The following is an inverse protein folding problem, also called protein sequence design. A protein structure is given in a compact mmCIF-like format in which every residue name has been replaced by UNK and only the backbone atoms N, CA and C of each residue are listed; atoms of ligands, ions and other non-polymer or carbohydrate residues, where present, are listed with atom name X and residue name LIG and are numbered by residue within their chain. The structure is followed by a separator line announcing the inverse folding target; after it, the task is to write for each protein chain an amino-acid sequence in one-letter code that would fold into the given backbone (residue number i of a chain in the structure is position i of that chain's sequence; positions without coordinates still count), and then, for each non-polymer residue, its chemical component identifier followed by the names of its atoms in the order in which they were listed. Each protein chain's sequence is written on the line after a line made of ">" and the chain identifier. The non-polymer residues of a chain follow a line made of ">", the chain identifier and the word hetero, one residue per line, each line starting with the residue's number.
data_IF_172693273818
#
_entry.id   IF_172693273818
#
_cell.length_a   1.000
_cell.length_b   1.000
_cell.length_c   1.000
_cell.angle_alpha   90.00
_cell.angle_beta   90.00
_cell.angle_gamma   90.00
#
_symmetry.space_group_name_H-M   'P 1'
#
loop_
_entity.id
_entity.type
_entity.pdbx_description
1 polymer ?
#
# COMPACT_ATOMS: atom_id res chain seq x y z
N UNK A 1 28.87 10.55 -8.65
CA UNK A 1 28.08 9.77 -10.33
C UNK A 1 27.96 8.48 -9.52
N UNK A 2 26.76 8.28 -9.89
CA UNK A 2 26.41 6.80 -9.28
C UNK A 2 26.84 6.22 -10.36
N UNK A 3 27.72 4.57 -10.25
CA UNK A 3 27.65 3.71 -11.44
C UNK A 3 26.51 2.82 -11.48
N UNK A 4 26.70 2.80 -13.36
CA UNK A 4 25.71 2.72 -13.87
C UNK A 4 25.41 0.56 -13.28
N UNK A 5 24.23 0.09 -13.16
CA UNK A 5 24.48 -1.68 -12.87
C UNK A 5 23.60 -2.18 -14.12
N UNK A 6 23.94 -3.17 -14.47
CA UNK A 6 23.06 -3.94 -14.90
C UNK A 6 22.63 -5.62 -14.19
N UNK A 7 20.85 -5.74 -14.87
CA UNK A 7 20.34 -6.53 -14.18
C UNK A 7 19.15 -7.31 -15.28
N UNK A 8 18.78 -8.40 -14.73
CA UNK A 8 18.06 -9.04 -15.92
C UNK A 8 16.38 -8.89 -14.89
N UNK A 9 15.12 -8.36 -15.91
CA UNK A 9 13.98 -8.55 -15.08
C UNK A 9 13.18 -9.52 -16.20
N UNK A 10 12.32 -10.90 -15.70
CA UNK A 10 11.81 -11.44 -16.56
C UNK A 10 12.31 -11.49 -18.10
N UNK A 11 13.78 -12.08 -18.08
CA UNK A 11 14.56 -12.00 -19.35
C UNK A 11 14.96 -11.00 -19.87
N UNK A 12 14.74 -9.93 -19.51
CA UNK A 12 15.06 -8.27 -20.04
C UNK A 12 16.29 -7.90 -19.22
N UNK A 13 17.00 -7.58 -20.10
CA UNK A 13 17.95 -6.39 -19.27
C UNK A 13 17.79 -5.02 -19.20
N UNK A 14 18.37 -4.71 -18.45
CA UNK A 14 18.19 -3.09 -18.19
C UNK A 14 19.60 -2.55 -17.11
N UNK A 15 19.92 -1.71 -17.43
CA UNK A 15 20.63 -0.69 -16.83
C UNK A 15 20.59 0.71 -16.28
N UNK A 16 20.61 0.64 -14.83
CA UNK A 16 20.14 2.29 -14.01
C UNK A 16 21.00 2.07 -13.43
N UNK A 17 20.95 3.45 -12.25
CA UNK A 17 21.81 3.80 -11.67
C UNK A 17 21.80 3.14 -10.44
N UNK A 18 23.40 2.56 -9.62
CA UNK A 18 23.04 1.94 -8.57
C UNK A 18 22.63 2.63 -7.36
N UNK A 19 21.30 1.90 -6.59
CA UNK A 19 20.50 2.52 -5.79
C UNK A 19 19.37 2.69 -6.48
N UNK A 20 19.03 2.67 -7.64
CA UNK A 20 17.75 2.43 -8.09
C UNK A 20 16.66 1.06 -7.34
N UNK A 21 15.41 1.51 -7.28
CA UNK A 21 14.88 -0.08 -6.65
C UNK A 21 14.23 -1.20 -7.71
N UNK A 22 14.04 -2.13 -7.33
CA UNK A 22 13.20 -3.06 -8.15
C UNK A 22 12.55 -2.90 -8.94
N UNK A 23 11.94 -1.86 -8.21
CA UNK A 23 10.39 -1.44 -9.01
C UNK A 23 10.63 -0.53 -10.02
N UNK A 24 11.71 0.10 -9.78
CA UNK A 24 11.32 1.28 -10.41
C UNK A 24 12.66 1.22 -11.54
N UNK A 25 13.38 -0.06 -11.90
CA UNK A 25 13.74 -0.86 -12.77
C UNK A 25 13.28 -1.56 -13.76
N UNK A 26 12.17 -2.18 -13.24
CA UNK A 26 11.06 -3.01 -13.76
C UNK A 26 10.11 -1.94 -14.41
N UNK A 27 9.38 -0.91 -14.29
CA UNK A 27 9.13 0.53 -14.44
C UNK A 27 9.92 0.78 -15.98
N UNK A 28 10.76 1.11 -16.26
CA UNK A 28 11.48 1.36 -17.21
C UNK A 28 11.71 0.71 -17.97
N UNK A 29 11.50 -1.05 -17.65
CA UNK A 29 10.98 -1.59 -19.17
C UNK A 29 9.70 -2.09 -18.52
N UNK A 30 8.46 -1.23 -18.49
CA UNK A 30 7.25 -1.46 -18.82
C UNK A 30 6.61 -2.42 -18.19
N UNK A 31 7.21 -3.57 -17.08
CA UNK A 31 6.60 -3.90 -16.40
C UNK A 31 6.00 -3.80 -14.98
N UNK A 32 5.08 -3.95 -15.06
CA UNK A 32 4.18 -3.42 -13.62
C UNK A 32 4.38 -4.76 -12.86
N UNK A 33 4.52 -4.15 -11.91
CA UNK A 33 4.71 -4.68 -9.99
C UNK A 33 3.65 -4.29 -9.26
N UNK A 34 3.01 -5.06 -8.87
CA UNK A 34 1.63 -4.63 -7.86
C UNK A 34 1.92 -3.49 -6.63
N UNK A 35 1.87 -2.96 -6.39
CA UNK A 35 1.51 -2.51 -5.08
C UNK A 35 0.14 -1.53 -4.56
N UNK A 36 0.36 -2.05 -3.01
CA UNK A 36 -0.31 -1.39 -2.32
C UNK A 36 -0.32 -0.43 -0.91
N UNK A 37 0.80 -0.34 -0.49
CA UNK A 37 1.63 0.84 0.24
C UNK A 37 2.51 1.73 -0.41
N UNK A 38 3.19 1.43 -1.49
CA UNK A 38 3.99 2.14 -2.30
C UNK A 38 3.09 3.39 -2.96
N UNK A 39 3.68 4.92 -3.32
CA UNK A 39 3.09 5.56 -3.88
C UNK A 39 4.14 6.72 -3.80
N UNK A 40 4.31 7.64 -4.99
CA UNK A 40 5.21 8.08 -5.61
C UNK A 40 5.49 9.47 -4.50
N UNK A 41 4.56 9.49 -4.24
CA UNK A 41 4.29 11.22 -2.80
C UNK A 41 5.12 10.38 -1.95
N UNK A 42 5.30 9.18 -1.19
CA UNK A 42 5.47 8.97 -0.02
C UNK A 42 6.77 7.76 0.28
N UNK A 43 7.85 8.51 1.36
CA UNK A 43 8.87 6.94 1.23
C UNK A 43 8.08 5.71 1.23
N UNK A 44 9.16 4.76 0.27
CA UNK A 44 8.33 3.66 0.34
C UNK A 44 9.08 2.95 1.56
N UNK A 45 8.12 2.02 2.55
CA UNK A 45 8.22 1.06 3.47
C UNK A 45 7.79 -0.27 3.15
N UNK A 46 7.34 -0.99 2.43
CA UNK A 46 7.39 -2.01 2.55
C UNK A 46 6.46 -2.98 3.11
N UNK A 47 5.59 -2.25 3.32
CA UNK A 47 4.52 -2.75 4.41
C UNK A 47 3.63 -3.71 3.49
N UNK A 48 3.13 -3.64 2.93
CA UNK A 48 1.64 -4.85 1.87
C UNK A 48 2.52 -6.02 1.47
N UNK A 49 3.92 -5.99 1.08
CA UNK A 49 4.56 -7.24 0.93
C UNK A 49 3.93 -7.37 -0.83
N UNK A 50 2.95 -6.37 -1.34
CA UNK A 50 2.26 -7.06 -2.47
C UNK A 50 3.52 -7.21 -3.67
N UNK A 51 4.36 -6.13 -3.89
CA UNK A 51 5.31 -5.69 -4.12
C UNK A 51 6.41 -6.96 -4.85
N UNK A 52 6.59 -8.28 -3.74
CA UNK A 52 7.28 -8.76 -3.86
C UNK A 52 7.72 -9.40 -5.22
N UNK A 53 9.01 -9.84 -5.69
CA UNK A 53 9.69 -10.63 -6.30
C UNK A 53 10.83 -11.79 -6.19
N UNK A 54 11.41 -12.97 -6.89
CA UNK A 54 12.08 -13.47 -6.55
C UNK A 54 13.26 -12.96 -7.53
N UNK A 55 14.32 -13.05 -6.54
CA UNK A 55 15.57 -13.00 -7.17
C UNK A 55 16.57 -14.31 -6.94
N UNK A 56 17.15 -14.60 -7.71
CA UNK A 56 17.97 -15.79 -8.11
C UNK A 56 19.19 -15.99 -6.86
N UNK A 57 19.03 -17.01 -6.58
CA UNK A 57 20.30 -16.86 -5.01
C UNK A 57 19.44 -16.72 -3.68
N UNK A 58 18.02 -15.32 -3.85
CA UNK A 58 17.77 -15.15 -2.20
C UNK A 58 16.97 -16.30 -2.02
N UNK A 59 16.87 -16.45 -0.33
CA UNK A 59 16.09 -17.22 0.35
C UNK A 59 14.85 -16.98 0.37
N UNK A 60 14.80 -15.59 -0.17
CA UNK A 60 13.40 -14.92 0.40
C UNK A 60 12.75 -14.21 -0.67
N UNK A 61 11.50 -14.01 -0.89
CA UNK A 61 10.85 -13.17 -1.45
C UNK A 61 11.40 -11.58 -1.30
N UNK A 62 11.67 -10.52 -2.55
CA UNK A 62 12.28 -9.27 -2.23
C UNK A 62 11.46 -8.30 -2.00
N UNK A 63 10.94 -7.98 -1.30
CA UNK A 63 10.16 -5.95 -2.06
C UNK A 63 10.70 -5.48 -2.86
N UNK A 64 10.00 -5.12 -3.91
CA UNK A 64 11.07 -4.25 -5.37
C UNK A 64 10.96 -3.05 -4.93
N UNK A 65 9.81 -2.46 -4.16
CA UNK A 65 9.67 -1.25 -4.02
C UNK A 65 10.71 -0.39 -2.98
N UNK A 66 11.35 -1.63 -2.43
CA UNK A 66 12.45 -0.70 -1.72
C UNK A 66 14.12 -1.70 -1.95
N UNK A 67 13.82 -2.94 -2.14
CA UNK A 67 14.83 -3.46 -2.38
C UNK A 67 15.47 -3.14 -3.88
N UNK A 68 16.75 -2.50 -3.34
CA UNK A 68 18.02 -2.15 -4.82
C UNK A 68 18.43 -3.06 -5.49
N UNK A 69 18.54 -2.75 -6.78
CA UNK A 69 19.72 -3.31 -7.55
C UNK A 69 21.27 -3.45 -7.18
N UNK A 70 21.92 -4.80 -7.79
CA UNK A 70 23.17 -4.90 -7.80
C UNK A 70 23.31 -5.88 -9.59
N UNK A 71 24.71 -5.83 -9.29
CA UNK A 71 25.02 -6.28 -11.03
C UNK A 71 25.24 -7.82 -11.32
N UNK A 72 24.29 -7.91 -11.91
CA UNK A 72 23.93 -9.33 -12.95
C UNK A 72 23.17 -9.75 -12.00
N UNK A 73 22.04 -8.94 -10.91
CA UNK A 73 20.94 -9.86 -10.43
C UNK A 73 20.11 -10.12 -11.50
N UNK A 74 19.31 -11.68 -10.88
CA UNK A 74 18.44 -11.70 -12.51
C UNK A 74 16.83 -12.39 -10.80
N UNK A 75 16.29 -11.24 -11.74
CA UNK A 75 14.89 -11.18 -11.12
C UNK A 75 13.59 -11.69 -11.94
N UNK A 76 12.31 -12.66 -10.99
CA UNK A 76 11.12 -13.08 -11.85
C UNK A 76 10.16 -12.19 -11.30
N UNK A 77 9.35 -11.47 -11.83
CA UNK A 77 8.41 -11.01 -11.21
C UNK A 77 6.65 -11.88 -11.21
N UNK A 78 6.97 -13.06 -12.31
CA UNK A 78 5.85 -13.53 -12.05
C UNK A 78 5.83 -15.50 -11.69
N UNK A 79 7.07 -15.59 -11.03
CA UNK A 79 7.25 -17.19 -10.50
C UNK A 79 6.15 -17.65 -9.64
N UNK A 80 6.03 -18.79 -10.30
CA UNK A 80 4.85 -19.86 -9.20
C UNK A 80 4.69 -19.18 -7.71
N UNK A 81 5.81 -18.88 -6.99
CA UNK A 81 6.10 -18.96 -5.73
C UNK A 81 5.84 -17.08 -5.67
N UNK A 82 5.97 -16.04 -6.27
CA UNK A 82 5.76 -14.77 -6.29
C UNK A 82 3.81 -14.81 -6.34
N UNK A 83 3.49 -15.23 -7.65
CA UNK A 83 2.31 -15.63 -7.85
C UNK A 83 1.19 -15.86 -6.58
N UNK A 84 1.99 -17.15 -5.97
CA UNK A 84 0.89 -17.68 -4.51
C UNK A 84 1.02 -16.64 -3.70
N UNK A 85 2.33 -16.23 -3.32
CA UNK A 85 2.36 -15.37 -2.05
C UNK A 85 1.42 -14.19 -2.63
N UNK A 86 1.38 -13.45 -3.32
CA UNK A 86 0.74 -12.07 -3.97
C UNK A 86 -1.02 -12.29 -3.56
N UNK A 87 -1.13 -13.79 -4.08
CA UNK A 87 -2.54 -14.28 -4.28
C UNK A 87 -3.49 -14.85 -2.81
N UNK A 88 -1.80 -14.95 -2.05
CA UNK A 88 -2.31 -15.29 -0.52
C UNK A 88 -2.34 -13.98 0.53
N UNK A 89 -1.47 -12.54 -0.17
CA UNK A 89 -2.14 -11.04 0.74
C UNK A 89 -2.99 -10.82 0.01
N UNK A 90 -3.85 -11.02 -1.23
CA UNK A 90 -4.91 -10.48 -1.18
C UNK A 90 -6.12 -10.95 -1.05
N UNK A 91 -5.81 -12.16 -0.88
CA UNK A 91 -7.00 -13.41 -0.03
C UNK A 91 -7.39 -13.00 1.34
N UNK A 92 -6.59 -12.25 2.34
CA UNK A 92 -6.30 -12.29 3.94
C UNK A 92 -6.49 -10.85 3.68
N UNK A 93 -6.63 -9.84 2.75
CA UNK A 93 -7.07 -8.27 2.77
C UNK A 93 -8.55 -8.82 2.39
N UNK A 94 -9.07 -9.25 1.26
CA UNK A 94 -10.54 -9.73 1.03
C UNK A 94 -11.01 -9.94 1.93
N UNK A 95 -10.70 -11.02 3.28
CA UNK A 95 -11.30 -11.87 4.13
C UNK A 95 -11.70 -10.89 5.26
N UNK A 96 -11.04 -9.69 5.50
CA UNK A 96 -10.58 -8.79 6.35
C UNK A 96 -11.01 -7.24 6.37
N UNK A 97 -11.03 -6.88 5.08
CA UNK A 97 -11.18 -5.51 4.75
C UNK A 97 -12.55 -5.07 3.68
N UNK A 98 -13.50 -4.45 3.71
CA UNK A 98 -13.97 -3.71 3.52
C UNK A 98 -13.40 -3.33 1.94
N UNK A 99 -13.12 -3.85 0.57
CA UNK A 99 -12.54 -3.29 -0.64
C UNK A 99 -13.57 -2.72 -1.63
N UNK A 100 -14.52 -2.50 -1.32
CA UNK A 100 -15.80 -2.40 -1.98
C UNK A 100 -15.66 -0.67 -3.29
N UNK A 101 -14.67 0.13 -2.44
CA UNK A 101 -14.08 1.27 -3.02
C UNK A 101 -12.88 1.36 -3.69
N UNK A 102 -12.32 0.10 -3.79
CA UNK A 102 -10.74 0.35 -3.93
C UNK A 102 -10.73 -0.10 -5.48
N UNK A 103 -10.63 0.04 -6.74
CA UNK A 103 -10.98 -0.16 -7.62
C UNK A 103 -9.67 -1.11 -8.08
N UNK A 104 -8.17 -0.44 -7.95
CA UNK A 104 -7.18 -0.92 -8.29
C UNK A 104 -7.18 -2.21 -7.70
N UNK A 105 -7.15 -2.66 -6.33
CA UNK A 105 -7.21 -3.55 -5.36
C UNK A 105 -8.37 -5.06 -6.05
N UNK A 106 -9.52 -4.52 -6.37
CA UNK A 106 -10.52 -5.17 -6.96
C UNK A 106 -10.27 -6.25 -8.31
N UNK A 107 -9.23 -5.11 -9.31
CA UNK A 107 -8.48 -5.49 -10.39
C UNK A 107 -7.29 -6.24 -9.79
N UNK A 108 -6.77 -6.38 -9.21
CA UNK A 108 -6.09 -7.48 -8.70
C UNK A 108 -6.66 -8.46 -8.39
N UNK A 109 -7.48 -8.46 -7.42
CA UNK A 109 -8.39 -9.49 -6.91
C UNK A 109 -8.62 -10.72 -8.28
N UNK A 110 -8.82 -9.72 -9.30
CA UNK A 110 -9.68 -10.54 -10.33
C UNK A 110 -8.60 -11.22 -10.76
N UNK A 111 -7.23 -10.40 -11.54
CA UNK A 111 -6.28 -10.95 -12.18
C UNK A 111 -5.75 -12.39 -11.25
N UNK A 112 -5.36 -12.26 -9.62
CA UNK A 112 -4.81 -13.04 -9.34
C UNK A 112 -5.99 -14.33 -8.92
N UNK A 113 -7.07 -13.98 -9.63
CA UNK A 113 -7.67 -14.90 -9.09
C UNK A 113 -8.05 -15.56 -7.75
N UNK A 114 -8.69 -14.38 -6.73
CA UNK A 114 -8.88 -14.43 -5.66
C UNK A 114 -9.64 -15.30 -5.14
N UNK A 115 -9.22 -16.33 -4.38
CA UNK A 115 -10.43 -17.16 -3.88
C UNK A 115 -11.32 -16.47 -2.30
N UNK A 116 -12.20 -15.26 -2.38
CA UNK A 116 -12.55 -14.48 -0.96
C UNK A 116 -13.07 -15.38 -0.23
N UNK A 117 -13.28 -16.77 -0.42
CA UNK A 117 -14.04 -17.70 1.10
C UNK A 117 -12.83 -18.36 1.49
N UNK A 118 -11.87 -18.24 0.99
CA UNK A 118 -10.38 -19.23 1.45
C UNK A 118 -10.90 -19.17 3.66
N UNK A 119 -10.96 -18.18 3.21
CA UNK A 119 -11.18 -17.77 5.09
C UNK A 119 -12.49 -17.71 5.46
N UNK A 120 -13.06 -18.84 5.85
CA UNK A 120 -14.72 -18.47 6.23
C UNK A 120 -14.71 -17.81 7.62
N UNK A 121 -14.17 -18.15 8.33
CA UNK A 121 -14.14 -17.62 9.51
C UNK A 121 -13.39 -16.55 9.95
N UNK A 122 -12.95 -15.67 8.77
CA UNK A 122 -12.18 -14.67 9.09
C UNK A 122 -12.96 -13.40 9.55
N UNK A 123 -12.20 -12.26 10.89
CA UNK A 123 -13.29 -11.73 11.50
C UNK A 123 -12.63 -10.49 10.11
N UNK A 124 -14.40 -9.70 9.75
CA UNK A 124 -14.05 -8.34 9.14
C UNK A 124 -13.73 -7.44 10.38
N UNK A 125 -13.13 -6.32 10.11
CA UNK A 125 -12.75 -5.02 10.17
C UNK A 125 -14.01 -4.00 10.40
N UNK A 126 -14.63 -3.90 11.77
CA UNK A 126 -15.85 -2.98 11.74
C UNK A 126 -15.65 -2.11 12.38
N UNK A 127 -15.83 -0.87 11.99
CA UNK A 127 -15.66 0.49 12.53
C UNK A 127 -16.65 1.77 12.12
N UNK A 128 -16.91 2.67 13.26
CA UNK A 128 -17.85 3.29 12.72
C UNK A 128 -17.62 4.21 11.57
N UNK A 129 -18.01 5.22 10.66
CA UNK A 129 -17.85 6.01 10.18
C UNK A 129 -17.77 7.53 11.17
N UNK A 130 -16.64 7.58 10.81
CA UNK A 130 -16.15 9.58 11.72
C UNK A 130 -16.73 10.54 10.63
N UNK A 131 -17.45 11.06 11.02
CA UNK A 131 -17.83 12.47 10.94
C UNK A 131 -17.23 13.68 11.50
N UNK A 132 -16.69 13.67 12.13
CA UNK A 132 -16.42 14.44 13.12
C UNK A 132 -15.60 15.91 12.67
N UNK A 133 -15.71 16.36 11.44
CA UNK A 133 -15.13 17.16 10.74
C UNK A 133 -15.83 17.63 9.61
N UNK A 134 -15.70 19.32 9.01
CA UNK A 134 -16.43 19.62 7.95
C UNK A 134 -15.96 19.08 6.68
N UNK A 135 -14.65 18.56 6.13
CA UNK A 135 -14.17 18.12 5.82
C UNK A 135 -14.00 16.94 4.81
N UNK A 136 -13.48 16.08 5.74
CA UNK A 136 -13.27 14.51 5.38
C UNK A 136 -14.09 13.45 6.14
N UNK A 137 -14.66 12.43 5.10
CA UNK A 137 -15.12 11.62 5.99
C UNK A 137 -13.50 10.15 6.27
N UNK A 138 -13.64 9.64 8.03
CA UNK A 138 -12.82 8.85 8.00
C UNK A 138 -13.70 7.43 8.36
N UNK A 139 -13.54 5.92 6.98
CA UNK A 139 -14.27 4.87 7.30
C UNK A 139 -13.05 3.90 6.97
N UNK A 140 -12.90 3.28 8.29
CA UNK A 140 -11.40 2.60 8.89
C UNK A 140 -12.57 1.03 8.53
N UNK A 141 -13.23 0.95 8.28
CA UNK A 141 -13.70 -0.50 7.68
C UNK A 141 -12.69 -0.82 6.24
N UNK A 142 -12.53 0.16 5.26
CA UNK A 142 -11.84 0.05 4.18
C UNK A 142 -11.00 0.48 4.55
N UNK A 143 -10.28 0.68 5.18
CA UNK A 143 -8.27 0.87 5.76
C UNK A 143 -8.00 -0.62 5.38
N UNK A 144 -6.46 -0.22 4.84
CA UNK A 144 -6.23 -1.42 4.55
C UNK A 144 -4.31 -1.29 5.27
N UNK A 145 -4.39 -0.45 6.47
CA UNK A 145 -3.32 -0.59 6.79
C UNK A 145 -2.08 0.03 6.51
N UNK A 146 -1.81 0.81 4.97
CA UNK A 146 -0.60 0.96 4.29
C UNK A 146 0.24 1.79 4.64
N UNK A 147 -0.12 2.96 5.68
CA UNK A 147 0.65 3.80 6.22
C UNK A 147 0.60 4.97 5.23
N UNK A 148 0.40 4.97 4.29
CA UNK A 148 0.37 5.86 2.89
C UNK A 148 -0.32 7.42 3.95
N UNK A 149 -1.22 7.55 4.48
CA UNK A 149 -1.77 8.84 5.25
C UNK A 149 -0.69 9.07 6.07
N UNK A 150 -0.54 8.11 6.76
CA UNK A 150 0.13 8.60 8.05
C UNK A 150 1.69 9.03 7.61
N UNK A 151 2.67 8.65 6.75
CA UNK A 151 3.43 8.68 6.13
C UNK A 151 4.05 10.40 5.44
N UNK A 152 2.78 10.83 5.00
CA UNK A 152 2.26 11.65 4.04
C UNK A 152 2.13 12.88 4.97
N UNK A 153 1.12 12.67 6.32
CA UNK A 153 1.11 13.55 7.42
C UNK A 153 2.37 13.94 8.05
N UNK A 154 2.96 12.66 8.41
CA UNK A 154 3.90 12.91 9.32
C UNK A 154 5.33 13.44 9.35
N UNK A 155 5.80 12.71 7.92
CA UNK A 155 7.40 13.07 7.38
C UNK A 155 7.26 13.78 6.16
N UNK A 156 6.40 13.56 4.84
CA UNK A 156 6.66 13.47 3.68
C UNK A 156 6.42 14.98 2.74
N UNK A 157 5.02 15.50 3.67
CA UNK A 157 4.50 16.53 3.22
C UNK A 157 4.18 17.96 4.48
N UNK A 158 3.44 17.22 5.79
CA UNK A 158 3.20 18.17 6.43
C UNK A 158 4.00 18.76 7.79
N UNK A 159 4.59 17.43 8.15
CA UNK A 159 5.37 17.64 9.64
C UNK A 159 4.26 17.69 10.65
N UNK A 160 2.84 17.61 10.71
CA UNK A 160 1.95 17.62 11.67
C UNK A 160 1.86 16.61 12.49
N UNK A 161 2.06 15.18 12.32
CA UNK A 161 1.73 14.38 13.00
C UNK A 161 0.20 13.92 13.48
N UNK A 162 -0.85 14.44 12.90
CA UNK A 162 -2.19 14.33 13.24
C UNK A 162 -2.87 13.15 13.26
N UNK A 163 -2.35 11.95 11.96
CA UNK A 163 -2.84 10.57 12.25
C UNK A 163 -1.11 9.69 12.67
N UNK A 164 -1.98 8.31 13.15
CA UNK A 164 -0.90 7.67 13.40
C UNK A 164 -1.73 6.34 13.39
N UNK A 165 -0.73 5.28 13.82
CA UNK A 165 -1.83 3.68 14.43
C UNK A 165 -2.07 3.76 15.84
N UNK A 166 -2.84 3.16 15.84
CA UNK A 166 -3.18 2.89 17.34
C UNK A 166 -3.76 1.58 17.21
N UNK A 167 -3.54 0.91 18.96
CA UNK A 167 -3.91 -0.08 19.30
C UNK A 167 -2.47 -1.40 18.26
N UNK A 168 -3.46 -2.06 18.39
CA UNK A 168 -2.09 -3.69 18.04
C UNK A 168 -2.70 -4.54 17.37
N UNK A 169 -2.35 -5.63 17.25
CA UNK A 169 -3.04 -6.82 16.37
C UNK A 169 -4.37 -6.37 15.12
N UNK A 170 -5.17 -7.16 15.66
CA UNK A 170 -6.61 -7.18 15.06
C UNK A 170 -6.80 -5.80 14.94
N UNK A 171 -6.94 -5.19 16.27
CA UNK A 171 -7.48 -4.06 16.63
C UNK A 171 -6.65 -2.64 16.42
N UNK A 172 -5.38 -2.81 15.51
CA UNK A 172 -4.84 -2.06 14.98
C UNK A 172 -5.74 -1.33 14.19
N UNK A 173 -5.44 0.64 13.92
CA UNK A 173 -6.64 1.40 12.93
C UNK A 173 -5.66 2.77 12.74
N UNK A 174 -6.22 3.41 12.15
CA UNK A 174 -5.05 4.95 11.85
C UNK A 174 -7.11 5.14 12.87
N UNK A 175 -5.82 6.39 13.82
CA UNK A 175 -6.57 7.13 14.75
C UNK A 175 -5.88 8.63 15.00
N UNK A 176 -6.70 9.47 15.51
CA UNK A 176 -5.44 10.80 15.98
C UNK A 176 -5.25 10.10 17.48
N UNK A 177 -4.42 11.43 18.15
CA UNK A 177 -4.07 11.48 19.65
C UNK A 177 -5.32 11.13 20.52
N UNK A 178 -5.83 9.93 21.50
CA UNK A 178 -7.15 9.94 22.15
C UNK A 178 -7.54 9.58 21.69
N UNK A 179 -8.07 9.51 19.92
CA UNK A 179 -9.67 9.30 18.96
C UNK A 179 -9.99 11.34 19.35
N UNK A 180 -9.38 12.23 19.20
CA UNK A 180 -9.44 13.50 19.48
C UNK A 180 -10.28 13.46 17.88
N UNK A 181 -11.43 14.35 18.00
CA UNK A 181 -11.68 14.95 17.05
C UNK A 181 -10.64 16.02 16.18
N UNK A 182 -10.81 15.52 15.11
CA UNK A 182 -9.68 16.28 13.73
C UNK A 182 -9.45 17.67 13.67
N UNK A 183 -10.36 18.44 14.27
CA UNK A 183 -10.57 20.11 14.65
C UNK A 183 -9.61 19.93 15.77
N UNK A 184 -9.36 18.96 16.66
CA UNK A 184 -8.75 19.67 17.86
C UNK A 184 -7.52 18.76 18.06
N UNK A 185 -7.02 18.96 16.87
CA UNK A 185 -5.72 18.11 16.93
C UNK A 185 -4.85 18.92 15.74
N UNK A 186 -3.45 18.68 15.58
CA UNK A 186 -2.41 19.45 14.75
C UNK A 186 -3.05 19.05 13.11
N UNK A 187 -3.69 18.19 12.87
CA UNK A 187 -4.16 18.49 11.60
C UNK A 187 -4.54 19.91 10.68
N UNK A 188 -4.43 20.15 9.40
CA UNK A 188 -4.15 21.29 9.01
C UNK A 188 -5.07 21.46 8.07
N UNK A 189 -5.74 20.40 7.76
CA UNK A 189 -6.91 20.13 6.97
C UNK A 189 -6.28 20.35 5.21
N UNK A 190 -5.01 19.57 4.95
CA UNK A 190 -4.37 19.84 3.80
C UNK A 190 -5.06 18.65 2.52
N UNK A 191 -5.34 17.76 3.38
CA UNK A 191 -6.21 16.89 2.32
C UNK A 191 -5.15 16.02 1.68
N UNK A 192 -3.84 15.94 1.71
CA UNK A 192 -3.12 14.96 1.47
C UNK A 192 -3.25 13.43 1.53
N UNK A 193 -3.94 13.53 2.81
CA UNK A 193 -3.78 11.84 3.22
C UNK A 193 -4.90 10.96 2.46
N UNK A 194 -5.79 12.10 1.80
CA UNK A 194 -7.13 11.57 1.20
C UNK A 194 -6.14 10.92 0.02
N UNK A 195 -5.50 12.03 -0.87
CA UNK A 195 -4.74 11.93 -2.40
C UNK A 195 -3.75 10.87 -2.51
N UNK A 196 -3.47 9.55 -1.58
CA UNK A 196 -2.94 8.61 -1.03
C UNK A 196 -3.61 7.74 -0.41
N UNK A 197 -4.84 7.58 -0.17
CA UNK A 197 -5.75 6.25 0.27
C UNK A 197 -5.70 5.92 -1.17
N UNK A 198 -5.63 3.99 -0.82
CA UNK A 198 -5.88 3.19 -2.23
C UNK A 198 -7.25 3.18 -2.21
N UNK A 199 -7.90 3.22 -1.31
CA UNK A 199 -9.21 2.25 -0.28
C UNK A 199 -10.13 3.45 -0.20
N UNK A 200 -10.27 5.04 -0.38
CA UNK A 200 -10.94 5.57 -0.37
C UNK A 200 -11.77 5.39 1.13
N UNK A 201 -10.98 5.03 2.35
CA UNK A 201 -10.99 4.81 4.01
C UNK A 201 -11.50 6.41 4.47
N UNK A 202 -10.58 7.19 3.28
CA UNK A 202 -10.65 8.91 3.57
C UNK A 202 -10.72 9.67 2.85
N UNK A 203 -12.09 10.25 2.49
CA UNK A 203 -12.56 10.70 1.47
C UNK A 203 -13.30 11.95 1.62
N UNK A 204 -13.54 12.95 0.74
CA UNK A 204 -13.97 13.95 0.96
C UNK A 204 -15.28 14.17 1.51
N UNK A 205 -15.78 14.69 2.38
CA UNK A 205 -17.33 14.61 3.49
C UNK A 205 -18.01 15.08 2.04
N UNK A 206 -18.27 15.67 0.81
CA UNK A 206 -18.84 16.11 0.25
C UNK A 206 -19.14 15.21 -0.70
N UNK A 207 -18.44 14.07 -1.50
CA UNK A 207 -18.16 12.83 -2.19
C UNK A 207 -19.17 11.86 -1.56
N UNK A 208 -18.68 11.47 -0.51
CA UNK A 208 -19.39 10.64 0.19
C UNK A 208 -21.09 11.26 0.57
N UNK A 209 -21.34 12.75 1.03
CA UNK A 209 -22.22 12.70 0.79
C UNK A 209 -23.45 12.75 -0.01
N UNK A 210 -22.84 12.37 -1.21
CA UNK A 210 -23.25 12.59 -2.79
C UNK A 210 -23.91 11.21 -3.24
N UNK A 211 -23.01 10.44 -2.47
CA UNK A 211 -23.04 8.96 -2.41
C UNK A 211 -24.23 8.01 -1.54
N UNK A 212 -25.03 8.69 -0.79
CA UNK A 212 -25.94 8.36 0.89
C UNK A 212 -27.69 8.91 -0.40
#
# INVERSE_FOLDING_TARGET
>A
MTEPVTLTIDGQAVTVDSGTTILQAAQQLGITIPTICYHEATTANALCRLCVVEVQGARTLVPACVGTVSAGMVVSTRSKRVVRARRTILEMLASAVDLSEAPDIQALLVEYQVDRRRFPEAKRREWPVLDDNPMYIRDYAKCVLCWRCVQVCAEDAQYTFALNFAERGFNTHIATFWDTPLPQTTCVFCGQCLGVCPTNALKPRREWLLEQ
#
